data_IF_260096982695
#
_entry.id   IF_260096982695
#
_cell.length_a   1.000
_cell.length_b   1.000
_cell.length_c   1.000
_cell.angle_alpha   90.00
_cell.angle_beta   90.00
_cell.angle_gamma   90.00
#
_symmetry.space_group_name_H-M   'P 1'
#
loop_
_entity.id
_entity.type
_entity.pdbx_description
1 polymer ?
#
# COMPACT_ATOMS: atom_id res chain seq x y z
N UNK A 1 -8.25 12.06 -7.16
CA UNK A 1 -8.22 10.33 -7.72
C UNK A 1 -9.26 10.26 -8.46
N UNK A 2 -8.75 9.88 -9.57
CA UNK A 2 -9.54 9.17 -11.06
C UNK A 2 -10.74 8.60 -10.52
N UNK A 3 -12.09 9.19 -11.41
CA UNK A 3 -13.42 8.52 -11.02
C UNK A 3 -13.21 7.70 -12.18
N UNK A 4 -13.47 5.83 -11.44
CA UNK A 4 -13.24 5.11 -12.42
C UNK A 4 -14.83 5.08 -12.69
N UNK A 5 -15.08 4.67 -14.23
CA UNK A 5 -16.59 4.36 -14.46
C UNK A 5 -17.42 3.95 -14.24
N UNK A 6 -18.52 3.91 -14.11
CA UNK A 6 -19.50 2.83 -13.89
C UNK A 6 -19.71 1.66 -14.21
N UNK A 7 -19.18 1.37 -15.76
CA UNK A 7 -19.14 0.18 -16.42
C UNK A 7 -18.09 -0.17 -16.71
N UNK A 8 -16.70 0.32 -15.69
CA UNK A 8 -15.44 -0.63 -15.68
C UNK A 8 -15.44 -1.65 -14.85
N UNK A 9 -16.35 -2.09 -13.89
CA UNK A 9 -16.08 -3.88 -13.45
C UNK A 9 -17.05 -4.45 -14.59
N UNK A 10 -17.90 -4.33 -15.30
CA UNK A 10 -18.30 -5.10 -16.64
C UNK A 10 -17.20 -5.82 -17.41
N UNK A 11 -16.47 -4.69 -17.89
CA UNK A 11 -15.39 -4.42 -18.88
C UNK A 11 -14.22 -5.53 -18.45
N UNK A 12 -14.18 -5.28 -16.83
CA UNK A 12 -12.77 -6.52 -16.60
C UNK A 12 -13.07 -7.88 -16.42
N UNK A 13 -14.33 -7.94 -16.06
CA UNK A 13 -15.05 -9.24 -15.78
C UNK A 13 -14.94 -9.76 -17.09
N UNK A 14 -15.62 -9.25 -18.21
CA UNK A 14 -15.56 -10.17 -19.59
C UNK A 14 -14.08 -10.03 -20.08
N UNK A 15 -13.36 -9.53 -19.54
CA UNK A 15 -11.94 -9.41 -20.36
C UNK A 15 -11.14 -10.73 -19.57
N UNK A 16 -11.75 -11.15 -18.37
CA UNK A 16 -11.59 -11.89 -17.15
C UNK A 16 -11.93 -13.29 -17.38
N UNK A 17 -13.06 -13.37 -18.38
CA UNK A 17 -13.75 -14.67 -18.79
C UNK A 17 -13.24 -14.55 -20.24
N UNK A 18 -12.48 -13.85 -21.62
CA UNK A 18 -12.24 -14.24 -22.52
C UNK A 18 -10.73 -14.62 -22.33
N UNK A 19 -10.13 -14.61 -21.41
CA UNK A 19 -8.53 -15.51 -21.09
C UNK A 19 -8.52 -16.30 -20.80
N UNK A 20 -10.14 -17.15 -19.93
CA UNK A 20 -10.47 -18.26 -19.62
C UNK A 20 -10.16 -18.56 -18.11
N UNK A 21 -10.40 -17.37 -17.47
CA UNK A 21 -9.97 -17.42 -16.51
C UNK A 21 -11.51 -16.79 -15.49
N UNK A 22 -11.91 -17.91 -14.23
CA UNK A 22 -13.23 -17.59 -13.70
C UNK A 22 -12.96 -16.42 -12.58
N UNK A 23 -11.95 -15.65 -12.62
CA UNK A 23 -11.61 -14.76 -11.48
C UNK A 23 -12.70 -13.56 -11.52
N UNK A 24 -13.66 -13.06 -11.07
CA UNK A 24 -14.42 -11.52 -11.19
C UNK A 24 -12.95 -10.87 -10.73
N UNK A 25 -12.21 -10.01 -11.49
CA UNK A 25 -11.38 -9.21 -11.67
C UNK A 25 -12.03 -7.48 -11.12
N UNK A 26 -13.28 -7.20 -10.97
CA UNK A 26 -13.79 -6.60 -10.25
C UNK A 26 -13.94 -6.54 -8.71
N UNK A 27 -14.00 -7.67 -8.49
CA UNK A 27 -14.14 -8.30 -6.93
C UNK A 27 -12.61 -8.38 -6.26
N UNK A 28 -11.57 -8.16 -6.94
CA UNK A 28 -10.25 -7.68 -6.43
C UNK A 28 -10.20 -6.38 -6.30
N UNK A 29 -10.90 -5.48 -6.37
CA UNK A 29 -10.56 -4.32 -5.72
C UNK A 29 -11.37 -3.63 -4.97
N UNK A 30 -10.89 -2.77 -3.80
CA UNK A 30 -11.08 -2.31 -2.76
C UNK A 30 -11.72 -1.18 -3.17
N UNK A 31 -13.03 -0.59 -3.54
CA UNK A 31 -13.50 1.38 -3.68
C UNK A 31 -14.21 1.58 -2.70
N UNK A 32 -13.74 1.48 -1.57
CA UNK A 32 -14.00 2.27 -0.39
C UNK A 32 -13.34 3.57 -0.21
N UNK A 33 -13.24 3.78 1.24
CA UNK A 33 -12.21 4.26 1.85
C UNK A 33 -11.53 4.17 2.15
N UNK A 34 -9.95 4.40 1.74
CA UNK A 34 -8.99 3.98 2.18
C UNK A 34 -7.86 5.14 3.12
N UNK A 35 -7.37 4.77 4.25
CA UNK A 35 -6.21 5.27 4.90
C UNK A 35 -5.06 4.18 4.91
N UNK A 36 -4.15 5.35 4.72
CA UNK A 36 -2.61 4.54 4.91
C UNK A 36 -2.51 4.04 6.75
N UNK A 37 -2.05 3.04 6.67
CA UNK A 37 -1.65 2.89 8.26
C UNK A 37 -1.59 3.61 9.00
N UNK A 38 -0.29 4.26 8.61
CA UNK A 38 0.41 5.67 9.75
C UNK A 38 -0.88 6.21 9.74
N UNK A 39 -1.45 6.47 8.77
CA UNK A 39 -2.63 8.29 9.15
C UNK A 39 -3.94 7.58 10.18
N UNK A 40 -4.37 6.27 9.79
CA UNK A 40 -5.12 5.49 10.62
C UNK A 40 -5.01 5.59 11.98
N UNK A 41 -3.65 5.03 12.25
CA UNK A 41 -3.20 4.46 13.82
C UNK A 41 -3.40 6.27 14.48
N UNK A 42 -2.47 6.84 13.68
CA UNK A 42 -2.81 8.49 14.05
C UNK A 42 -3.56 8.93 14.46
N UNK A 43 -4.78 8.69 13.42
CA UNK A 43 -5.75 9.35 13.92
C UNK A 43 -6.65 8.82 15.32
N UNK A 44 -5.96 7.42 15.49
CA UNK A 44 -6.79 6.86 16.55
C UNK A 44 -6.00 6.52 18.04
N UNK A 45 -4.97 7.91 18.09
CA UNK A 45 -4.33 8.04 19.20
C UNK A 45 -2.65 7.22 19.54
N UNK A 46 -2.70 6.71 18.49
CA UNK A 46 -1.18 6.07 18.26
C UNK A 46 0.11 7.21 17.51
N UNK A 47 1.47 6.83 18.37
CA UNK A 47 2.13 7.63 17.64
C UNK A 47 3.00 6.55 16.61
N UNK A 48 2.44 7.11 15.35
CA UNK A 48 3.14 6.36 14.51
C UNK A 48 4.45 7.07 13.91
N UNK A 49 5.52 5.74 13.60
CA UNK A 49 6.40 6.66 12.56
C UNK A 49 6.70 5.44 11.16
N UNK A 50 6.84 5.99 10.16
CA UNK A 50 6.90 5.49 9.33
C UNK A 50 9.01 5.45 8.95
N UNK A 51 9.74 4.75 8.83
CA UNK A 51 11.08 4.48 8.22
C UNK A 51 11.26 4.27 6.57
N UNK A 52 11.71 4.97 5.99
CA UNK A 52 11.73 4.83 4.52
C UNK A 52 13.16 3.82 4.22
N UNK A 53 13.20 3.25 3.17
CA UNK A 53 14.62 2.35 3.03
C UNK A 53 15.52 3.11 3.02
N UNK A 54 15.75 4.27 2.65
CA UNK A 54 17.19 5.01 2.24
C UNK A 54 17.54 5.16 4.11
N UNK A 55 16.34 5.49 4.80
CA UNK A 55 16.27 6.29 6.11
C UNK A 55 16.76 4.61 6.82
N UNK A 56 16.52 3.70 6.59
CA UNK A 56 16.79 2.31 7.04
C UNK A 56 18.23 1.93 6.83
N UNK A 57 18.36 2.07 5.74
CA UNK A 57 19.93 1.77 5.38
C UNK A 57 20.81 2.69 5.43
N UNK A 58 20.66 3.77 6.15
CA UNK A 58 21.60 5.11 6.27
C UNK A 58 21.58 4.81 8.09
N UNK A 59 20.38 4.60 8.99
CA UNK A 59 20.54 4.06 10.53
C UNK A 59 21.53 2.89 10.65
N UNK A 60 22.01 2.14 9.54
CA UNK A 60 22.95 1.20 9.83
C UNK A 60 24.09 1.35 8.97
N UNK A 61 24.80 2.86 8.56
CA UNK A 61 25.75 2.56 8.11
C UNK A 61 25.67 2.18 6.38
N UNK A 62 24.81 1.49 6.00
CA UNK A 62 24.86 1.18 4.80
C UNK A 62 23.96 2.12 3.61
N UNK A 63 24.90 2.04 2.14
CA UNK A 63 24.45 2.57 1.35
C UNK A 63 22.92 1.39 0.44
N UNK A 64 22.03 2.45 0.12
CA UNK A 64 20.93 1.26 -0.62
C UNK A 64 21.15 0.97 -1.97
N UNK A 65 21.35 -0.29 -2.30
CA UNK A 65 21.65 -0.62 -3.83
C UNK A 65 21.22 0.11 -4.96
N UNK A 66 22.22 0.35 -5.84
CA UNK A 66 21.27 0.70 -7.49
C UNK A 66 21.28 -0.08 -8.09
N UNK A 67 20.25 -1.04 -8.28
CA UNK A 67 20.30 -1.81 -8.89
C UNK A 67 18.34 -1.94 -9.49
N UNK A 68 18.22 -3.21 -10.33
CA UNK A 68 16.49 -3.08 -10.54
C UNK A 68 15.72 -3.13 -9.33
N UNK A 69 16.37 -3.92 -8.17
CA UNK A 69 15.26 -3.70 -7.07
C UNK A 69 15.10 -2.84 -6.04
N UNK A 70 15.70 -1.94 -6.69
CA UNK A 70 15.76 -0.15 -5.54
C UNK A 70 14.91 0.36 -6.04
N UNK A 71 14.07 0.32 -6.94
CA UNK A 71 12.98 0.72 -7.03
C UNK A 71 11.45 0.64 -6.46
N UNK A 72 11.99 -1.42 -6.04
CA UNK A 72 10.76 -1.65 -5.48
C UNK A 72 11.05 -1.04 -3.70
N UNK A 73 11.59 -0.60 -3.56
CA UNK A 73 12.36 -0.39 -1.71
C UNK A 73 11.78 1.08 -2.13
N UNK A 74 11.87 2.12 -2.74
CA UNK A 74 11.74 3.12 -2.33
C UNK A 74 9.73 3.49 -1.79
N UNK A 75 9.16 2.59 -2.56
CA UNK A 75 7.86 2.72 -2.35
C UNK A 75 7.27 2.33 -0.78
N UNK A 76 8.63 1.37 -0.32
CA UNK A 76 8.47 0.84 0.69
C UNK A 76 8.75 1.36 2.36
N UNK A 77 8.80 1.26 3.28
CA UNK A 77 8.76 2.02 4.44
C UNK A 77 8.38 0.60 5.59
N UNK A 78 9.10 0.62 6.46
CA UNK A 78 8.82 0.02 7.79
C UNK A 78 7.89 0.90 8.86
N UNK A 79 6.94 1.10 9.14
CA UNK A 79 6.37 1.63 10.10
C UNK A 79 6.11 0.97 11.67
N UNK A 80 6.27 1.58 12.46
CA UNK A 80 6.34 1.82 14.10
C UNK A 80 5.26 2.26 14.26
N UNK A 81 4.45 1.75 15.53
CA UNK A 81 3.42 2.57 16.43
C UNK A 81 3.66 2.13 18.08
N UNK A 82 3.18 3.57 18.84
CA UNK A 82 3.27 2.87 19.69
C UNK A 82 1.86 3.33 20.76
N UNK A 83 0.95 2.36 21.16
CA UNK A 83 0.27 3.76 22.17
C UNK A 83 0.48 3.43 23.57
N UNK A 84 0.14 4.75 23.66
CA UNK A 84 0.70 5.45 25.55
C UNK A 84 -0.39 5.47 26.50
N UNK A 85 -1.77 4.98 25.73
CA UNK A 85 -2.77 5.11 26.53
C UNK A 85 -3.02 4.24 28.03
N UNK A 86 -2.87 4.33 29.00
CA UNK A 86 -3.00 4.12 30.44
C UNK A 86 -3.84 2.90 30.63
N UNK A 87 -3.17 1.57 30.79
CA UNK A 87 -4.19 0.75 31.29
C UNK A 87 -4.77 1.00 32.51
#
# INVERSE_FOLDING_TARGET
MARIPSDWAQKLTERSRRIGSHINLAELFYTGERSTAAAYLTEHGWQAQVRNTEQAYAAKGFSVPDDELAALGDASGYLTAVYSGRV
#
